data_IF_527224882904
#
_entry.id   IF_527224882904
#
_cell.length_a   1.000
_cell.length_b   1.000
_cell.length_c   1.000
_cell.angle_alpha   90.00
_cell.angle_beta   90.00
_cell.angle_gamma   90.00
#
_symmetry.space_group_name_H-M   'P 1'
#
loop_
_entity.id
_entity.type
_entity.pdbx_description
1 polymer ?
#
# COMPACT_ATOMS: atom_id res chain seq x y z
N UNK A 1 14.25 24.05 -9.83
CA UNK A 1 13.67 23.45 -10.88
C UNK A 1 12.33 22.37 -10.89
N UNK A 2 11.55 22.48 -10.82
CA UNK A 2 10.73 21.12 -10.69
C UNK A 2 11.49 19.78 -11.03
N UNK A 3 11.58 18.98 -9.85
CA UNK A 3 12.03 17.39 -10.05
C UNK A 3 11.22 16.60 -11.20
N UNK A 4 9.34 16.94 -10.86
CA UNK A 4 8.27 16.23 -11.83
C UNK A 4 7.49 17.54 -12.23
N UNK A 5 7.23 18.03 -13.49
CA UNK A 5 6.28 18.52 -14.29
C UNK A 5 5.80 17.98 -14.92
N UNK A 6 4.05 18.70 -14.62
CA UNK A 6 3.11 18.30 -16.00
C UNK A 6 2.48 19.45 -16.04
N UNK A 7 2.05 19.78 -17.67
CA UNK A 7 1.67 21.06 -18.44
C UNK A 7 0.38 20.53 -19.13
N UNK A 8 -0.40 21.15 -18.87
CA UNK A 8 -2.13 21.11 -19.53
C UNK A 8 -2.46 19.50 -19.79
N UNK A 9 -2.21 18.72 -19.06
CA UNK A 9 -2.22 17.55 -19.46
C UNK A 9 -3.52 16.53 -19.05
N UNK A 10 -4.05 16.34 -20.48
CA UNK A 10 -5.23 15.74 -20.56
C UNK A 10 -4.87 14.08 -21.25
N UNK A 11 -6.07 13.53 -20.73
CA UNK A 11 -5.84 12.01 -20.96
C UNK A 11 -7.33 11.45 -21.63
N UNK A 12 -7.29 11.17 -22.86
CA UNK A 12 -8.52 10.33 -23.07
C UNK A 12 -8.33 9.14 -23.83
N UNK A 13 -9.40 7.97 -23.21
CA UNK A 13 -9.48 6.71 -23.74
C UNK A 13 -10.79 6.44 -24.76
N UNK A 14 -10.41 5.78 -25.83
CA UNK A 14 -11.17 5.72 -27.13
C UNK A 14 -11.82 7.35 -27.37
N UNK A 15 -12.73 7.64 -27.88
CA UNK A 15 -13.69 8.45 -28.10
C UNK A 15 -14.02 9.44 -26.94
N UNK A 16 -14.81 8.94 -26.14
CA UNK A 16 -15.23 9.76 -25.13
C UNK A 16 -14.94 9.56 -23.64
N UNK A 17 -14.18 8.61 -23.30
CA UNK A 17 -13.77 9.02 -21.91
C UNK A 17 -12.45 9.83 -21.50
N UNK A 18 -12.42 10.70 -20.46
CA UNK A 18 -11.68 11.56 -20.48
C UNK A 18 -11.27 10.79 -18.81
N UNK A 19 -10.04 10.55 -18.58
CA UNK A 19 -9.90 9.78 -17.64
C UNK A 19 -8.47 11.36 -16.75
N UNK A 20 -8.16 12.37 -17.40
CA UNK A 20 -7.73 13.50 -16.66
C UNK A 20 -7.89 14.61 -17.54
N UNK A 21 -7.91 15.78 -17.43
CA UNK A 21 -8.76 16.88 -17.79
C UNK A 21 -7.34 18.28 -17.07
N UNK A 22 -6.82 18.60 -18.35
CA UNK A 22 -6.16 20.00 -17.85
C UNK A 22 -5.45 19.62 -16.87
N UNK A 23 -4.88 18.53 -15.81
CA UNK A 23 -3.39 18.58 -15.02
C UNK A 23 -2.51 19.20 -15.09
N UNK A 24 -2.31 20.46 -14.35
CA UNK A 24 -1.01 20.79 -14.26
C UNK A 24 -0.25 20.71 -13.12
N UNK A 25 0.72 20.16 -12.82
CA UNK A 25 1.69 19.77 -11.33
C UNK A 25 2.82 20.30 -11.60
N UNK A 26 3.46 21.18 -10.78
CA UNK A 26 4.73 20.80 -9.96
C UNK A 26 5.56 20.69 -9.01
N UNK A 27 5.72 19.17 -8.98
CA UNK A 27 7.10 18.19 -7.33
C UNK A 27 8.30 18.87 -7.47
N UNK A 28 8.63 19.08 -6.65
CA UNK A 28 10.33 19.32 -6.36
C UNK A 28 11.07 18.30 -5.83
N UNK A 29 12.05 18.16 -6.14
CA UNK A 29 13.48 17.13 -5.74
C UNK A 29 12.84 16.71 -4.25
N UNK A 30 12.30 15.58 -4.03
CA UNK A 30 12.73 14.88 -2.11
C UNK A 30 11.48 15.13 -1.84
N UNK A 31 10.55 15.84 -2.55
CA UNK A 31 9.29 16.11 -1.93
C UNK A 31 8.49 14.19 -1.75
N UNK A 32 7.74 14.32 -0.67
CA UNK A 32 6.58 13.25 -0.44
C UNK A 32 5.50 13.36 -0.37
N UNK A 33 4.60 13.12 -1.66
CA UNK A 33 3.34 13.65 -2.53
C UNK A 33 2.61 12.52 -2.26
N UNK A 34 1.27 12.49 -1.36
CA UNK A 34 0.52 11.88 -1.95
C UNK A 34 -0.73 12.04 -2.34
N UNK A 35 -1.18 11.60 -3.16
CA UNK A 35 -2.84 11.43 -4.32
C UNK A 35 -3.72 11.21 -3.64
N UNK A 36 -4.80 11.60 -3.54
CA UNK A 36 -5.82 11.66 -2.61
C UNK A 36 -7.10 11.48 -3.88
N UNK A 37 -8.07 11.03 -3.53
CA UNK A 37 -9.78 10.36 -4.53
C UNK A 37 -10.35 9.73 -4.29
N UNK A 38 -11.36 9.55 -5.23
CA UNK A 38 -12.20 8.54 -5.04
C UNK A 38 -11.62 7.52 -6.49
N UNK A 39 -12.41 6.17 -6.10
CA UNK A 39 -12.07 5.36 -7.13
C UNK A 39 -12.96 5.87 -8.42
N UNK A 40 -11.88 5.90 -9.74
CA UNK A 40 -11.67 6.22 -11.01
C UNK A 40 -11.45 7.80 -11.26
N UNK A 41 -11.01 8.47 -9.73
CA UNK A 41 -10.85 9.69 -10.65
C UNK A 41 -9.60 9.98 -10.96
N UNK A 42 -8.82 9.20 -11.61
CA UNK A 42 -7.37 9.46 -12.55
C UNK A 42 -6.32 9.21 -12.06
N UNK A 43 -5.89 8.82 -10.32
CA UNK A 43 -5.00 8.55 -9.60
C UNK A 43 -4.16 7.81 -10.49
N UNK A 44 -4.33 6.42 -10.70
CA UNK A 44 -3.55 5.40 -11.62
C UNK A 44 -3.50 5.74 -13.50
N UNK A 45 -4.08 6.39 -13.50
CA UNK A 45 -3.66 7.25 -14.97
C UNK A 45 -2.80 8.27 -14.68
N UNK A 46 -2.71 9.19 -13.84
CA UNK A 46 -1.71 9.71 -13.76
C UNK A 46 -0.08 9.29 -13.28
N UNK A 47 -0.09 8.50 -12.23
CA UNK A 47 0.87 7.06 -12.11
C UNK A 47 1.54 6.67 -13.21
N UNK A 48 0.78 6.34 -14.28
CA UNK A 48 1.15 5.41 -15.58
C UNK A 48 1.59 6.26 -16.29
N UNK A 49 1.42 8.13 -16.58
CA UNK A 49 1.63 8.80 -17.29
C UNK A 49 3.33 9.20 -16.99
N UNK A 50 3.15 9.37 -15.45
CA UNK A 50 4.38 9.40 -14.77
C UNK A 50 5.36 8.80 -14.67
N UNK A 51 4.78 7.21 -15.23
CA UNK A 51 6.11 6.09 -15.86
C UNK A 51 5.98 6.06 -17.27
N UNK A 52 5.95 6.37 -17.78
CA UNK A 52 5.60 6.75 -19.44
C UNK A 52 5.00 5.26 -19.98
N UNK A 53 4.64 4.71 -19.13
CA UNK A 53 3.45 3.18 -19.71
C UNK A 53 2.81 4.08 -20.49
N UNK A 54 1.71 5.08 -20.46
CA UNK A 54 0.88 5.62 -20.98
C UNK A 54 1.48 7.10 -21.50
N UNK A 55 1.01 7.49 -22.53
CA UNK A 55 1.37 8.84 -23.01
C UNK A 55 0.04 9.63 -22.98
N UNK A 56 -0.10 11.16 -22.63
CA UNK A 56 -0.89 12.04 -22.71
C UNK A 56 -1.71 12.79 -24.07
N UNK A 57 -2.63 12.97 -23.65
CA UNK A 57 -3.35 13.15 -24.74
C UNK A 57 -2.85 14.45 -25.43
N UNK A 58 -2.71 15.24 -24.79
CA UNK A 58 -2.26 16.37 -24.76
C UNK A 58 -1.68 17.21 -23.80
N UNK A 59 -1.04 18.04 -23.51
CA UNK A 59 0.23 18.73 -22.28
C UNK A 59 1.24 17.80 -22.39
N UNK A 60 2.32 18.32 -22.18
CA UNK A 60 3.58 17.66 -21.51
C UNK A 60 3.51 17.47 -19.88
N UNK A 61 5.12 16.05 -19.81
CA UNK A 61 5.60 15.28 -19.09
C UNK A 61 6.60 15.27 -19.04
N UNK A 62 7.33 16.27 -17.42
CA UNK A 62 9.07 16.20 -17.81
C UNK A 62 9.46 15.53 -16.54
N UNK A 63 10.07 14.74 -16.50
CA UNK A 63 10.91 14.31 -14.85
C UNK A 63 12.78 14.79 -15.32
N UNK A 64 13.09 15.80 -14.31
CA UNK A 64 14.58 16.27 -14.20
C UNK A 64 14.85 17.17 -15.41
N UNK A 65 13.68 17.91 -15.70
CA UNK A 65 13.71 18.61 -17.58
C UNK A 65 13.94 18.11 -18.43
N UNK A 66 13.74 16.40 -18.70
CA UNK A 66 13.76 15.79 -19.86
C UNK A 66 12.09 15.10 -20.00
N UNK A 67 11.89 14.81 -20.99
CA UNK A 67 10.40 14.23 -21.67
C UNK A 67 10.29 13.15 -20.53
N UNK A 68 9.26 12.23 -19.95
CA UNK A 68 8.99 11.20 -19.21
C UNK A 68 9.14 9.99 -20.37
N UNK A 69 8.60 10.22 -21.92
CA UNK A 69 9.45 8.92 -22.85
C UNK A 69 10.43 8.39 -22.63
N UNK A 70 11.53 9.41 -22.13
CA UNK A 70 12.66 9.37 -22.27
C UNK A 70 13.70 9.00 -20.72
N UNK A 71 12.57 8.92 -20.23
CA UNK A 71 13.03 8.54 -18.94
C UNK A 71 13.12 7.58 -17.93
N UNK A 72 13.11 6.39 -18.62
CA UNK A 72 12.27 4.84 -18.34
C UNK A 72 12.89 4.23 -17.19
N UNK A 73 14.48 4.70 -17.28
CA UNK A 73 15.09 3.92 -16.08
C UNK A 73 15.19 4.68 -14.61
N UNK A 74 14.51 6.15 -14.59
CA UNK A 74 15.09 6.98 -13.56
C UNK A 74 13.27 6.81 -12.34
N UNK A 75 12.45 6.36 -13.08
CA UNK A 75 11.43 6.10 -12.39
C UNK A 75 11.10 4.49 -12.38
N UNK A 76 11.27 4.30 -10.44
CA UNK A 76 10.70 3.29 -9.98
C UNK A 76 9.53 3.28 -9.40
N UNK A 77 8.49 2.12 -9.61
CA UNK A 77 6.84 1.86 -9.21
C UNK A 77 7.30 0.38 -8.66
N UNK A 78 6.43 0.86 -7.52
CA UNK A 78 5.37 -0.52 -6.45
C UNK A 78 3.98 -0.12 -6.93
N UNK A 79 3.64 -1.58 -7.47
CA UNK A 79 1.71 -1.62 -8.22
C UNK A 79 1.93 -1.89 -6.54
N UNK A 80 0.44 -2.06 -7.10
CA UNK A 80 -0.92 -2.65 -5.70
C UNK A 80 -0.61 -3.99 -5.55
N UNK A 81 -0.55 -4.76 -6.65
CA UNK A 81 -0.42 -6.12 -6.79
C UNK A 81 1.20 -6.30 -6.91
N UNK A 82 1.92 -6.90 -6.03
CA UNK A 82 3.03 -7.48 -6.05
C UNK A 82 4.05 -7.57 -6.88
N UNK A 83 3.04 -8.38 -8.07
CA UNK A 83 3.75 -9.05 -9.35
C UNK A 83 5.38 -9.66 -8.60
N UNK A 84 5.37 -10.34 -7.88
CA UNK A 84 6.15 -10.85 -7.49
C UNK A 84 6.47 -12.32 -7.81
N UNK A 85 7.48 -12.83 -8.49
CA UNK A 85 7.51 -14.67 -8.69
C UNK A 85 7.86 -14.91 -7.18
N UNK A 86 7.17 -15.71 -6.48
CA UNK A 86 6.32 -16.47 -5.76
C UNK A 86 7.53 -17.83 -5.86
N UNK A 87 8.13 -18.57 -6.29
CA UNK A 87 9.17 -19.35 -6.08
C UNK A 87 10.50 -18.79 -5.64
N UNK A 88 11.04 -17.53 -6.28
CA UNK A 88 11.82 -16.82 -6.14
C UNK A 88 11.84 -16.27 -4.65
N UNK A 89 13.78 -15.98 -3.92
CA UNK A 89 13.51 -15.58 -2.46
C UNK A 89 13.22 -13.74 -2.90
N UNK A 90 13.17 -13.32 -1.67
CA UNK A 90 13.49 -12.15 -1.48
C UNK A 90 14.35 -11.31 -1.80
N UNK A 91 15.38 -12.23 -2.12
CA UNK A 91 16.83 -11.29 -2.75
C UNK A 91 16.56 -11.49 -3.89
N UNK A 92 16.30 -12.48 -4.62
CA UNK A 92 15.81 -12.93 -6.31
C UNK A 92 15.47 -11.86 -6.77
N UNK A 93 14.16 -11.92 -5.89
CA UNK A 93 12.99 -10.98 -6.78
C UNK A 93 13.73 -9.25 -6.57
N UNK A 94 14.07 -9.21 -5.32
CA UNK A 94 14.69 -7.85 -5.08
C UNK A 94 15.40 -7.52 -6.35
N UNK A 95 16.87 -8.28 -7.01
CA UNK A 95 17.72 -8.21 -7.32
C UNK A 95 16.97 -8.22 -9.37
N UNK A 96 15.49 -8.83 -9.48
CA UNK A 96 15.14 -8.23 -10.77
C UNK A 96 15.20 -6.99 -10.79
N UNK A 97 15.27 -5.82 -10.23
CA UNK A 97 15.09 -4.56 -10.25
C UNK A 97 16.09 -3.73 -11.11
N UNK A 98 17.34 -4.82 -11.31
CA UNK A 98 18.73 -4.29 -11.56
C UNK A 98 18.36 -4.46 -13.42
N UNK A 99 17.23 -5.46 -13.76
CA UNK A 99 17.30 -5.75 -15.22
C UNK A 99 17.09 -4.87 -15.78
N UNK A 100 16.04 -3.60 -15.47
CA UNK A 100 15.49 -2.29 -16.03
C UNK A 100 16.39 -1.66 -16.45
N UNK A 101 17.92 -1.72 -16.06
CA UNK A 101 19.13 -0.84 -16.38
C UNK A 101 19.80 -1.80 -17.93
N UNK A 102 19.31 -2.61 -18.53
CA UNK A 102 19.89 -3.52 -19.58
C UNK A 102 18.90 -4.20 -20.51
N UNK A 103 19.76 -3.66 -21.74
CA UNK A 103 19.50 -4.13 -22.65
C UNK A 103 19.56 -5.81 -22.97
N UNK A 104 18.04 -6.34 -23.43
CA UNK A 104 18.05 -8.03 -23.77
C UNK A 104 19.16 -8.33 -23.70
N UNK A 105 20.00 -8.56 -24.30
CA UNK A 105 21.38 -9.86 -24.44
C UNK A 105 22.26 -9.54 -22.84
N UNK A 106 22.57 -8.59 -22.34
CA UNK A 106 23.28 -8.60 -21.39
C UNK A 106 22.68 -9.17 -19.97
N UNK A 107 21.35 -9.38 -19.49
CA UNK A 107 20.69 -9.31 -18.52
C UNK A 107 21.41 -11.06 -17.59
N UNK A 108 21.34 -11.70 -18.52
CA UNK A 108 22.00 -13.35 -17.85
C UNK A 108 23.55 -12.77 -16.89
N UNK A 109 24.22 -11.74 -17.80
CA UNK A 109 25.46 -11.31 -17.11
C UNK A 109 25.45 -10.72 -15.82
N UNK A 110 24.39 -9.66 -15.98
CA UNK A 110 23.78 -8.40 -15.32
C UNK A 110 23.57 -9.19 -13.67
N UNK A 111 22.71 -9.91 -13.71
CA UNK A 111 22.36 -10.59 -12.31
C UNK A 111 23.65 -11.20 -11.40
N UNK A 112 25.02 -11.04 -12.45
CA UNK A 112 25.62 -11.87 -11.44
C UNK A 112 26.67 -10.66 -10.83
N UNK A 113 26.69 -9.48 -11.16
CA UNK A 113 27.51 -8.43 -11.11
C UNK A 113 27.04 -7.73 -9.46
N UNK A 114 28.45 -7.82 -9.19
CA UNK A 114 28.48 -7.58 -7.17
C UNK A 114 27.55 -6.57 -6.76
N UNK A 115 27.81 -5.72 -7.76
CA UNK A 115 26.79 -4.17 -7.29
C UNK A 115 25.69 -4.35 -7.19
N UNK A 116 25.14 -5.24 -8.24
CA UNK A 116 23.50 -5.42 -8.17
C UNK A 116 23.26 -6.04 -6.66
N UNK A 117 23.77 -7.32 -6.63
CA UNK A 117 23.58 -8.02 -5.65
C UNK A 117 23.70 -7.30 -4.08
N UNK A 118 25.03 -6.23 -3.96
CA UNK A 118 24.78 -5.05 -3.06
C UNK A 118 23.48 -4.38 -3.09
N UNK A 119 23.07 -3.84 -3.79
CA UNK A 119 22.06 -3.09 -4.09
C UNK A 119 20.87 -3.86 -3.36
N UNK A 120 20.62 -5.33 -3.89
CA UNK A 120 19.44 -5.54 -3.51
C UNK A 120 19.42 -6.24 -2.06
N UNK A 121 20.76 -6.22 -1.63
CA UNK A 121 20.76 -6.45 0.04
C UNK A 121 20.44 -5.74 0.97
N UNK A 122 21.19 -4.48 0.52
CA UNK A 122 20.94 -2.87 0.93
C UNK A 122 19.78 -2.69 0.44
N UNK A 123 18.99 -2.80 -0.49
CA UNK A 123 17.63 -2.50 -0.47
C UNK A 123 16.36 -3.07 0.44
N UNK A 124 17.29 -4.43 0.83
CA UNK A 124 16.24 -5.16 1.69
C UNK A 124 16.36 -4.81 2.92
N UNK A 125 18.01 -4.26 2.77
CA UNK A 125 17.97 -3.60 4.74
C UNK A 125 17.08 -2.56 4.73
N UNK A 126 17.36 -1.33 3.71
CA UNK A 126 16.27 -0.24 4.28
C UNK A 126 14.80 -0.57 4.49
N UNK A 127 14.39 -1.99 3.30
CA UNK A 127 12.73 -2.32 3.99
C UNK A 127 12.64 -3.31 5.00
N UNK A 128 13.77 -3.39 5.71
CA UNK A 128 13.67 -4.30 7.02
C UNK A 128 13.36 -6.10 6.70
N UNK A 129 13.76 -6.50 5.45
CA UNK A 129 13.99 -7.93 5.32
C UNK A 129 15.68 -8.22 5.08
N UNK A 130 16.62 -8.20 5.46
CA UNK A 130 17.62 -8.46 5.11
C UNK A 130 17.78 -9.95 5.88
N UNK A 131 16.89 -10.49 7.08
CA UNK A 131 17.18 -11.56 7.54
C UNK A 131 16.38 -12.56 6.94
N UNK A 132 15.30 -12.12 6.34
CA UNK A 132 14.36 -13.15 5.74
C UNK A 132 14.89 -12.81 3.77
N UNK A 133 16.05 -12.33 3.52
CA UNK A 133 16.41 -12.37 2.16
C UNK A 133 16.27 -13.83 1.25
N UNK A 134 16.46 -14.93 1.72
CA UNK A 134 16.25 -16.35 1.05
C UNK A 134 15.06 -16.58 1.41
N UNK A 135 13.97 -16.27 2.26
CA UNK A 135 12.57 -16.63 2.37
C UNK A 135 11.93 -16.25 1.13
N UNK A 136 11.53 -17.35 0.55
CA UNK A 136 10.89 -17.50 -0.55
C UNK A 136 9.45 -16.87 -0.87
N UNK A 137 9.01 -15.64 -1.68
CA UNK A 137 7.91 -14.70 -1.65
C UNK A 137 6.89 -15.32 -1.60
N UNK A 138 6.46 -16.75 -2.01
CA UNK A 138 5.32 -17.27 -1.87
C UNK A 138 5.07 -17.66 0.08
N UNK A 139 5.75 -17.75 0.72
CA UNK A 139 5.37 -17.79 1.90
C UNK A 139 5.75 -16.53 2.52
N UNK A 140 5.56 -15.55 2.33
CA UNK A 140 5.91 -14.10 3.07
C UNK A 140 4.07 -13.26 2.76
N UNK A 141 4.03 -12.50 3.99
CA UNK A 141 2.82 -12.22 4.35
C UNK A 141 2.92 -11.27 3.24
N UNK A 142 1.64 -10.58 2.73
CA UNK A 142 1.00 -9.21 1.76
C UNK A 142 2.18 -7.69 2.34
N UNK A 143 2.42 -7.33 3.40
CA UNK A 143 2.98 -6.37 4.05
C UNK A 143 4.50 -7.12 3.63
N UNK A 144 5.09 -7.99 3.93
CA UNK A 144 6.36 -8.78 3.15
C UNK A 144 6.74 -7.94 2.09
N UNK A 145 5.46 -8.87 1.03
CA UNK A 145 5.65 -9.21 -0.11
C UNK A 145 5.80 -7.57 -0.71
N UNK A 146 5.09 -6.61 -0.12
CA UNK A 146 4.99 -4.86 -0.65
C UNK A 146 6.66 -4.67 -0.44
N UNK A 147 7.02 -4.97 0.77
CA UNK A 147 8.45 -4.47 0.84
C UNK A 147 9.64 -4.77 0.17
N UNK A 148 9.23 -6.04 -0.39
CA UNK A 148 9.88 -6.73 -1.51
C UNK A 148 9.34 -6.17 -2.67
N UNK A 149 8.69 -5.64 -2.96
CA UNK A 149 8.08 -4.73 -4.34
C UNK A 149 8.99 -3.07 -4.22
N UNK A 150 8.96 -2.90 -2.87
CA UNK A 150 9.52 -1.48 -2.89
C UNK A 150 11.10 -1.51 -2.84
N UNK A 151 11.55 -2.62 -2.43
CA UNK A 151 13.09 -2.97 -2.51
C UNK A 151 13.50 -3.19 -3.79
N UNK A 152 12.92 -3.96 -4.55
CA UNK A 152 12.99 -4.30 -6.34
C UNK A 152 13.00 -3.08 -6.51
N UNK A 153 11.84 -1.96 -6.41
CA UNK A 153 11.97 -0.78 -7.17
C UNK A 153 13.21 0.33 -7.03
N UNK A 154 13.92 -0.04 -5.60
CA UNK A 154 15.09 0.92 -5.45
C UNK A 154 16.62 0.31 -6.03
N UNK A 155 16.24 -1.01 -6.13
CA UNK A 155 17.48 -1.95 -6.93
C UNK A 155 17.62 -0.96 -8.04
N UNK A 156 16.61 -0.50 -8.91
CA UNK A 156 16.91 0.47 -10.15
C UNK A 156 17.42 1.89 -9.97
N UNK A 157 17.85 2.26 -8.82
CA UNK A 157 18.66 3.39 -8.14
C UNK A 157 17.69 4.53 -9.07
N UNK A 158 16.43 4.89 -8.70
CA UNK A 158 15.37 6.00 -9.05
C UNK A 158 15.56 7.39 -8.69
N UNK A 159 15.42 8.05 -9.14
CA UNK A 159 15.37 9.55 -8.85
C UNK A 159 13.59 9.88 -8.72
N UNK A 160 12.83 9.20 -8.97
CA UNK A 160 11.56 9.23 -8.59
C UNK A 160 10.82 7.87 -8.08
N UNK A 161 10.18 7.69 -7.44
CA UNK A 161 9.05 6.77 -6.61
C UNK A 161 7.73 6.70 -6.85
N UNK A 162 7.14 5.63 -7.45
CA UNK A 162 5.61 6.05 -7.97
C UNK A 162 4.89 4.76 -7.24
N UNK A 163 4.23 4.76 -5.98
CA UNK A 163 3.10 4.17 -5.62
C UNK A 163 1.54 3.98 -5.92
N UNK A 164 1.49 3.01 -6.45
CA UNK A 164 -0.16 2.99 -6.60
C UNK A 164 -0.59 2.34 -5.77
N UNK A 165 -1.34 2.86 -5.13
CA UNK A 165 -2.06 1.66 -4.08
C UNK A 165 -1.17 0.96 -3.08
N UNK A 166 -0.25 1.09 -2.90
CA UNK A 166 0.78 0.43 -2.05
C UNK A 166 0.30 -0.76 -0.92
N UNK A 167 -0.98 -0.22 -0.12
CA UNK A 167 -1.31 -0.58 1.43
C UNK A 167 -2.35 -0.96 1.30
N UNK A 168 -3.68 -0.95 0.19
CA UNK A 168 -5.13 -0.99 -0.46
C UNK A 168 -5.28 -2.65 0.24
N UNK A 169 -4.83 -3.52 0.47
CA UNK A 169 -5.10 -4.87 0.24
C UNK A 169 -4.40 -5.27 1.66
N UNK A 170 -3.73 -4.34 2.63
CA UNK A 170 -3.17 -4.89 3.90
C UNK A 170 -3.89 -4.63 5.06
N UNK A 171 -3.46 -5.24 6.33
CA UNK A 171 -4.01 -4.39 7.72
C UNK A 171 -3.45 -3.51 7.84
N UNK A 172 -3.96 -2.88 9.10
CA UNK A 172 -3.56 -1.57 9.23
C UNK A 172 -2.08 -1.39 9.88
N UNK A 173 -2.00 -2.60 10.73
CA UNK A 173 -0.75 -2.62 11.18
C UNK A 173 0.47 -2.72 9.75
N UNK A 174 0.15 -3.57 8.97
CA UNK A 174 1.04 -4.03 8.06
C UNK A 174 1.26 -2.21 7.16
N UNK A 175 0.22 -2.01 6.74
CA UNK A 175 -0.05 -0.34 6.05
C UNK A 175 0.81 0.31 6.79
N UNK A 176 0.92 0.73 7.69
CA UNK A 176 1.62 1.66 8.50
C UNK A 176 3.24 0.95 8.47
N UNK A 177 3.47 0.22 8.91
CA UNK A 177 5.15 -0.20 8.47
C UNK A 177 5.04 -0.18 7.03
N UNK A 178 4.54 -0.16 5.85
CA UNK A 178 4.95 -0.36 4.72
C UNK A 178 5.05 1.25 4.50
N UNK A 179 3.95 2.17 4.67
CA UNK A 179 4.64 3.37 4.33
C UNK A 179 5.91 3.88 5.18
N UNK A 180 5.76 3.15 6.35
CA UNK A 180 7.45 3.69 7.62
C UNK A 180 8.47 3.29 6.42
N UNK A 181 8.32 1.83 5.47
CA UNK A 181 9.57 1.97 5.11
C UNK A 181 9.93 2.77 3.55
N UNK A 182 8.74 2.82 2.94
CA UNK A 182 8.27 4.02 1.50
C UNK A 182 9.45 5.39 2.56
N UNK A 183 8.95 5.21 3.52
CA UNK A 183 9.03 6.89 4.03
C UNK A 183 10.76 7.27 4.22
N UNK A 184 10.71 6.05 5.13
CA UNK A 184 12.83 6.06 5.21
C UNK A 184 13.54 6.17 4.10
N UNK A 185 12.91 4.93 2.96
CA UNK A 185 13.67 4.88 1.75
C UNK A 185 13.90 5.93 1.21
N UNK A 186 12.43 7.25 0.83
CA UNK A 186 12.63 8.63 0.34
C UNK A 186 13.83 9.57 1.10
N UNK A 187 13.63 9.25 2.28
CA UNK A 187 14.61 10.16 3.53
C UNK A 187 16.36 9.70 3.10
N UNK A 188 16.25 8.38 3.39
CA UNK A 188 17.80 7.98 3.19
C UNK A 188 18.44 8.28 1.76
N UNK A 189 17.89 8.63 0.88
CA UNK A 189 18.04 8.25 -0.53
C UNK A 189 17.78 10.00 -1.54
N UNK A 190 16.97 10.66 -0.07
CA UNK A 190 16.80 11.97 -1.10
C UNK A 190 15.74 11.93 -2.46
N UNK A 191 14.99 11.16 -2.25
CA UNK A 191 14.04 10.22 -3.77
C UNK A 191 12.68 10.95 -3.57
N UNK A 192 12.30 11.60 -4.59
CA UNK A 192 10.92 12.31 -4.79
C UNK A 192 10.03 10.94 -4.35
N UNK A 193 8.75 10.87 -3.81
CA UNK A 193 8.08 10.02 -3.97
C UNK A 193 6.93 10.49 -4.16
N UNK A 194 5.71 9.94 -4.81
CA UNK A 194 4.82 9.90 -5.01
C UNK A 194 3.52 8.82 -5.05
N UNK A 195 2.59 8.96 -4.00
CA UNK A 195 2.00 7.80 -3.73
C UNK A 195 0.52 8.25 -3.54
N UNK A 196 -0.32 7.03 -4.66
CA UNK A 196 -2.01 7.22 -3.83
C UNK A 196 -2.09 6.42 -3.54
N UNK A 197 -3.28 6.76 -2.56
CA UNK A 197 -3.06 6.42 -1.36
C UNK A 197 -4.87 6.73 -1.16
N UNK A 198 -5.55 5.59 -0.84
CA UNK A 198 -7.19 6.05 -0.36
C UNK A 198 -7.40 6.09 1.15
N UNK A 199 -6.98 5.56 1.77
CA UNK A 199 -6.83 5.73 3.57
C UNK A 199 -6.11 6.62 3.89
N UNK A 200 -6.87 7.86 4.35
CA UNK A 200 -7.34 9.22 4.37
C UNK A 200 -5.89 9.79 5.98
N UNK A 201 -6.03 8.77 6.61
CA UNK A 201 -5.44 8.56 8.00
C UNK A 201 -3.73 8.05 8.14
N UNK A 202 -4.03 7.08 6.94
CA UNK A 202 -2.46 6.52 6.73
C UNK A 202 -1.83 7.94 5.81
N UNK A 203 -2.64 8.50 5.03
CA UNK A 203 -2.00 9.56 4.09
C UNK A 203 -1.48 10.50 4.95
N UNK A 204 -1.71 11.34 6.09
CA UNK A 204 -2.14 12.24 6.56
C UNK A 204 -0.89 11.92 7.81
N UNK A 205 -0.80 10.65 8.12
CA UNK A 205 0.19 10.35 8.72
C UNK A 205 2.20 10.50 8.05
N UNK A 206 2.03 10.21 6.61
CA UNK A 206 3.12 10.04 6.08
C UNK A 206 3.45 10.73 4.92
N UNK A 207 2.09 11.52 4.47
CA UNK A 207 2.97 12.62 3.26
C UNK A 207 2.85 14.42 4.03
N UNK A 208 4.03 14.64 2.85
CA UNK A 208 4.36 16.18 3.41
C UNK A 208 3.40 17.08 2.79
N UNK A 209 3.24 16.74 1.18
CA UNK A 209 2.31 17.44 0.27
C UNK A 209 0.88 16.37 -0.18
N UNK A 210 -0.57 17.26 -0.62
CA UNK A 210 -1.61 16.54 -1.00
C UNK A 210 -1.91 16.80 -1.74
N UNK A 211 -2.35 15.95 -2.78
CA UNK A 211 -3.47 16.09 -4.55
C UNK A 211 -3.92 15.55 -4.79
N UNK A 212 -5.22 16.27 -4.38
CA UNK A 212 -6.59 15.73 -4.33
C UNK A 212 -7.20 16.13 -5.71
N UNK A 213 -7.12 14.46 -6.25
CA UNK A 213 -7.88 14.53 -7.67
C UNK A 213 -8.90 14.41 -7.43
N UNK A 214 -10.11 14.68 -8.41
CA UNK A 214 -11.55 14.00 -8.54
C UNK A 214 -12.44 14.48 -10.40
N UNK A 215 -12.80 13.60 -10.70
CA UNK A 215 -13.15 13.77 -11.84
C UNK A 215 -12.01 13.64 -12.79
N UNK A 216 -10.76 13.44 -12.98
CA UNK A 216 -9.96 13.57 -13.98
C UNK A 216 -9.31 15.25 -13.70
N UNK A 217 -9.77 15.97 -12.87
CA UNK A 217 -9.26 17.04 -12.40
C UNK A 217 -8.59 17.32 -10.97
N UNK A 218 -7.69 18.47 -10.68
CA UNK A 218 -6.95 18.59 -9.46
C UNK A 218 -7.62 19.56 -9.07
N UNK A 219 -8.36 19.34 -7.96
CA UNK A 219 -9.24 20.11 -7.15
C UNK A 219 -8.91 20.68 -5.78
N UNK A 220 -7.51 19.78 -5.23
CA UNK A 220 -6.23 20.18 -4.27
C UNK A 220 -5.11 20.25 -4.46
N UNK A 221 -4.28 21.21 -3.82
CA UNK A 221 -2.93 20.65 -3.58
C UNK A 221 -2.10 21.78 -2.81
N UNK A 222 -1.76 21.16 -1.70
CA UNK A 222 -1.39 21.76 -0.31
C UNK A 222 -0.74 20.94 0.13
N UNK A 223 -0.48 21.62 1.60
CA UNK A 223 0.24 20.88 2.37
C UNK A 223 -0.28 19.89 3.54
N UNK A 224 -0.32 19.18 4.90
CA UNK A 224 -0.50 18.71 5.86
C UNK A 224 -1.46 19.48 6.27
N UNK A 225 -0.80 20.85 6.76
CA UNK A 225 -1.45 21.14 7.38
C UNK A 225 -3.01 22.29 6.93
N UNK A 226 -2.96 22.32 5.44
CA UNK A 226 -4.04 22.88 4.73
C UNK A 226 -5.08 21.99 4.72
N UNK A 227 -4.89 20.30 4.33
CA UNK A 227 -5.88 19.49 4.42
C UNK A 227 -6.70 18.95 5.47
N UNK A 228 -7.50 19.95 5.31
CA UNK A 228 -8.62 19.72 6.92
C UNK A 228 -9.66 19.06 6.65
N UNK A 229 -10.43 18.97 7.17
CA UNK A 229 -12.01 17.56 7.09
C UNK A 229 -12.71 17.96 5.60
N UNK A 230 -12.91 19.59 6.16
CA UNK A 230 -13.82 20.25 4.96
C UNK A 230 -13.50 19.47 3.34
N UNK A 231 -11.83 19.89 3.70
CA UNK A 231 -10.90 19.71 1.95
C UNK A 231 -11.33 18.28 1.76
N UNK A 232 -11.30 17.32 2.75
CA UNK A 232 -10.97 15.78 2.35
C UNK A 232 -12.47 15.29 1.90
N UNK A 233 -13.75 16.24 2.58
CA UNK A 233 -14.99 15.58 2.28
C UNK A 233 -15.23 16.38 0.71
N UNK A 234 -15.11 17.58 0.38
CA UNK A 234 -14.53 18.41 -1.42
C UNK A 234 -13.95 17.44 -2.03
N UNK A 235 -13.05 16.43 -1.74
CA UNK A 235 -12.50 15.62 -2.82
C UNK A 235 -13.21 14.50 -2.86
N UNK A 236 -13.99 13.84 -1.64
CA UNK A 236 -14.37 12.84 -2.06
C UNK A 236 -16.28 12.29 -1.95
N UNK A 237 -16.53 13.86 -1.51
CA UNK A 237 -18.28 14.07 -1.64
C UNK A 237 -18.60 15.03 -1.76
N UNK A 238 -18.72 15.49 -3.35
CA UNK A 238 -20.00 16.19 -3.66
C UNK A 238 -21.10 16.25 -4.35
N UNK A 239 -22.16 16.75 -3.18
CA UNK A 239 -23.41 16.84 -4.06
C UNK A 239 -24.31 15.62 -5.03
N UNK A 240 -23.91 14.64 -4.09
CA UNK A 240 -25.06 13.09 -4.92
C UNK A 240 -25.43 12.33 -3.63
N UNK A 241 -25.08 12.73 -2.32
CA UNK A 241 -25.01 11.83 -0.92
C UNK A 241 -25.56 12.72 0.42
N UNK A 242 -25.82 13.60 0.16
CA UNK A 242 -26.01 14.14 1.69
C UNK A 242 -27.87 13.63 2.37
N UNK A 243 -27.55 12.80 2.43
CA UNK A 243 -28.85 12.24 3.08
C UNK A 243 -28.87 12.65 4.45
N UNK A 244 -29.75 13.31 4.82
CA UNK A 244 -28.91 14.25 6.05
C UNK A 244 -29.54 12.97 7.39
N UNK A 245 -27.87 12.77 7.95
CA UNK A 245 -28.49 11.76 9.03
C UNK A 245 -28.81 12.57 10.25
N UNK A 246 -30.15 12.22 10.09
CA UNK A 246 -31.09 12.52 11.59
C UNK A 246 -30.26 11.84 12.70
N UNK A 247 -29.99 13.62 13.29
CA UNK A 247 -29.76 13.49 14.70
C UNK A 247 -30.93 12.69 15.50
N UNK A 248 -30.59 11.71 15.90
CA UNK A 248 -31.66 10.62 16.47
C UNK A 248 -32.24 12.24 17.55
N UNK A 249 -33.40 11.74 17.85
CA UNK A 249 -33.71 12.04 18.58
C UNK A 249 -33.64 11.49 19.99
N UNK A 250 -33.17 12.38 21.40
CA UNK A 250 -32.68 12.43 22.64
C UNK A 250 -33.96 11.82 23.45
N UNK A 251 -34.58 10.57 23.13
CA UNK A 251 -35.48 10.08 23.87
C UNK A 251 -35.22 9.72 25.47
N UNK A 252 -35.70 11.14 25.98
CA UNK A 252 -35.70 10.96 27.65
C UNK A 252 -36.17 9.87 28.53
N UNK A 253 -35.37 9.04 28.96
CA UNK A 253 -36.49 8.00 30.39
C UNK A 253 -36.34 9.00 31.29
N UNK A 254 -37.40 9.63 31.72
CA UNK A 254 -37.80 10.39 32.88
C UNK A 254 -39.22 9.41 33.68
N UNK A 255 -38.69 8.67 34.31
CA UNK A 255 -39.47 8.16 35.45
C UNK A 255 -39.77 8.63 36.62
N UNK A 256 -40.84 9.49 36.70
CA UNK A 256 -41.53 9.29 38.30
C UNK A 256 -43.09 8.81 37.96
N UNK A 257 -43.24 8.13 39.37
CA UNK A 257 -44.21 7.70 40.30
C UNK A 257 -45.72 8.02 39.73
N UNK A 258 -46.47 6.43 39.81
CA UNK A 258 -47.42 6.68 40.63
C UNK A 258 -49.03 7.30 40.55
N UNK A 259 -49.97 6.45 39.98
CA UNK A 259 -51.16 6.23 40.91
C UNK A 259 -52.06 5.05 40.61
N UNK A 260 -52.79 4.61 41.25
CA UNK A 260 -53.23 3.39 41.91
C UNK A 260 -54.52 2.78 40.52
N UNK A 261 -55.11 2.14 40.79
CA UNK A 261 -56.39 1.30 40.62
C UNK A 261 -56.58 0.12 39.41
N UNK A 262 -57.11 -1.08 38.98
CA UNK A 262 -57.96 -1.78 40.10
C UNK A 262 -57.92 -3.03 39.49
N UNK A 263 -58.19 -3.96 41.00
CA UNK A 263 -58.39 -5.16 40.76
C UNK A 263 -58.22 -6.41 39.72
N UNK A 264 -57.65 -7.23 40.31
CA UNK A 264 -58.77 -8.64 39.96
C UNK A 264 -57.96 -10.07 39.58
N UNK A 265 -57.78 -11.14 40.57
CA UNK A 265 -58.10 -12.13 40.53
C UNK A 265 -57.19 -13.21 39.63
N UNK A 266 -57.03 -14.05 40.32
CA UNK A 266 -56.14 -15.54 40.28
C UNK A 266 -55.07 -16.13 39.21
N UNK A 267 -54.35 -17.03 40.06
CA UNK A 267 -53.59 -18.19 40.67
C UNK A 267 -53.88 -19.53 39.69
N UNK A 268 -52.77 -19.89 40.18
CA UNK A 268 -52.26 -20.99 39.66
C UNK A 268 -51.66 -21.35 38.00
N UNK A 269 -50.64 -22.27 38.16
CA UNK A 269 -49.67 -23.34 38.54
C UNK A 269 -48.98 -24.28 37.83
N UNK A 270 -47.91 -24.33 37.67
CA UNK A 270 -47.40 -25.72 37.76
C UNK A 270 -47.15 -26.19 35.58
N UNK A 271 -45.59 -26.80 35.45
CA UNK A 271 -45.40 -28.32 34.80
C UNK A 271 -44.85 -27.91 33.63
N UNK A 272 -43.83 -28.54 33.73
CA UNK A 272 -42.64 -29.23 33.95
C UNK A 272 -41.93 -30.17 32.69
N UNK A 273 -40.46 -30.36 33.38
CA UNK A 273 -39.45 -30.88 32.49
C UNK A 273 -40.33 -31.97 31.47
N UNK A 274 -39.39 -31.68 30.56
CA UNK A 274 -38.49 -33.52 29.54
C UNK A 274 -37.58 -32.89 28.89
N UNK A 275 -36.26 -33.49 29.26
CA UNK A 275 -35.70 -34.71 28.99
C UNK A 275 -35.15 -34.63 27.17
N UNK A 276 -34.69 -35.38 26.52
CA UNK A 276 -33.15 -35.86 27.24
C UNK A 276 -32.76 -36.60 25.61
N UNK A 277 -31.08 -36.36 25.85
CA UNK A 277 -30.03 -37.26 24.92
C UNK A 277 -30.44 -37.65 23.84
N UNK A 278 -29.16 -37.86 22.76
CA UNK A 278 -27.94 -38.60 23.89
C UNK A 278 -26.90 -38.64 22.15
N UNK A 279 -25.17 -38.61 22.31
CA UNK A 279 -24.30 -39.26 22.47
C UNK A 279 -24.33 -40.09 21.36
N UNK A 280 -22.39 -40.51 20.87
CA UNK A 280 -21.35 -40.41 21.40
C UNK A 280 -20.71 -41.41 20.29
N UNK A 281 -19.26 -40.68 20.40
CA UNK A 281 -18.03 -41.75 20.75
C UNK A 281 -17.78 -42.20 19.42
N UNK A 282 -16.36 -42.56 18.88
CA UNK A 282 -15.13 -43.09 19.71
C UNK A 282 -13.67 -42.99 18.98
N UNK A 283 -12.66 -42.76 19.09
CA UNK A 283 -11.62 -43.51 19.63
C UNK A 283 -10.64 -44.05 19.17
N UNK A 284 -9.30 -44.00 19.50
CA UNK A 284 -8.13 -44.81 19.46
C UNK A 284 -7.02 -44.23 19.29
N UNK A 285 -5.96 -43.45 19.70
CA UNK A 285 -4.96 -44.34 20.52
C UNK A 285 -3.67 -45.65 20.32
N UNK A 286 -2.70 -45.38 20.13
CA UNK A 286 -1.49 -44.84 21.08
C UNK A 286 0.06 -45.77 20.21
N UNK A 287 0.84 -44.95 20.60
CA UNK A 287 2.16 -45.71 20.85
C UNK A 287 3.67 -44.91 20.98
N UNK A 288 4.43 -45.36 22.10
CA UNK A 288 5.49 -44.38 22.13
C UNK A 288 6.84 -45.01 21.04
N UNK A 289 7.83 -44.30 21.11
CA UNK A 289 9.44 -44.80 21.95
C UNK A 289 10.15 -43.79 21.55
N UNK A 290 11.50 -43.17 22.67
CA UNK A 290 12.30 -42.10 22.95
C UNK A 290 13.78 -42.47 22.03
N UNK A 291 14.94 -41.78 21.96
CA UNK A 291 15.94 -42.00 21.91
C UNK A 291 16.88 -40.93 22.53
N UNK A 292 17.54 -40.31 23.38
CA UNK A 292 18.50 -39.28 23.88
C UNK A 292 19.85 -40.29 23.21
N UNK A 293 21.04 -39.12 22.48
CA UNK A 293 22.32 -39.02 22.48
C UNK A 293 23.04 -37.82 22.49
N UNK A 294 23.44 -37.54 23.46
CA UNK A 294 24.83 -36.82 23.97
C UNK A 294 26.30 -37.09 23.32
N UNK A 295 27.07 -36.40 22.68
CA UNK A 295 28.19 -36.47 22.35
C UNK A 295 28.93 -35.04 22.32
N UNK A 296 29.82 -34.88 23.05
CA UNK A 296 30.75 -33.52 23.20
C UNK A 296 32.13 -33.88 21.98
N UNK A 297 32.78 -32.34 21.48
CA UNK A 297 33.86 -32.13 21.25
C UNK A 297 34.85 -32.83 19.97
N UNK A 298 35.33 -31.93 19.60
CA UNK A 298 36.67 -31.77 19.24
C UNK A 298 36.99 -30.63 17.88
N UNK A 299 38.13 -30.15 18.33
CA UNK A 299 38.78 -29.24 17.55
C UNK A 299 39.35 -29.67 16.14
N UNK A 300 39.42 -28.39 15.01
CA UNK A 300 40.66 -28.53 14.22
C UNK A 300 40.49 -27.62 13.22
N UNK A 301 42.04 -26.51 13.76
CA UNK A 301 42.45 -25.58 12.74
C UNK A 301 42.95 -26.70 11.04
N UNK A 302 42.87 -26.06 10.22
CA UNK A 302 44.36 -25.45 8.79
C UNK A 302 43.58 -25.35 8.11
N UNK A 303 43.82 -23.83 7.25
CA UNK A 303 44.92 -23.58 6.46
C UNK A 303 45.09 -24.30 5.13
N UNK A 304 44.27 -23.84 3.53
CA UNK A 304 44.83 -23.12 2.77
C UNK A 304 43.92 -23.01 1.72
#
# INVERSE_FOLDING_TARGET
>A
MPHVSLQNVTKVFGEDTVALDDVSIEITAGEFVVILGPSGAGKSTLLRILNGLTEPTTGTTQIGGSPVSESGSDVGMVFQMHYLIESLSAYRNALTGALARTSNLKSVLTLNRTDDKRAALHALETVGLLSDAEQRAGTMSGGQKQRVGIARALVQNPSLLLADEPVSSLDPKAARDVMRYMRQAARERELTTIASLHQVNIAREFGDRFIGVRDGTVVFDGSRAELSMDIIDDIYYTDSESTPISRGETESFAHDSTTASDTGVTADSENTASRNHHTSANTNAETETDADTDTDIDTGEAQL
#
